data_IF_045315996704
#
_entry.id   IF_045315996704
#
_cell.length_a   1.000
_cell.length_b   1.000
_cell.length_c   1.000
_cell.angle_alpha   90.00
_cell.angle_beta   90.00
_cell.angle_gamma   90.00
#
_symmetry.space_group_name_H-M   'P 1'
#
loop_
_entity.id
_entity.type
_entity.pdbx_description
1 polymer ?
#
# COMPACT_ATOMS: atom_id res chain seq x y z
N UNK A 1 -14.58 -65.13 -6.30
CA UNK A 1 -14.46 -65.41 -7.26
C UNK A 1 -13.79 -65.08 -8.30
N UNK A 2 -12.50 -65.83 -9.11
CA UNK A 2 -11.66 -65.64 -9.99
C UNK A 2 -11.08 -64.47 -10.04
N UNK A 3 -9.53 -65.03 -9.72
CA UNK A 3 -8.42 -64.69 -10.10
C UNK A 3 -8.41 -64.89 -11.76
N UNK A 4 -7.50 -63.93 -12.50
CA UNK A 4 -7.03 -64.69 -13.57
C UNK A 4 -5.05 -64.05 -13.49
N UNK A 5 -4.11 -64.27 -12.97
CA UNK A 5 -3.03 -63.86 -13.77
C UNK A 5 -2.25 -64.31 -14.98
N UNK A 6 -1.49 -63.41 -15.75
CA UNK A 6 -0.06 -64.28 -16.20
C UNK A 6 0.72 -63.24 -17.09
N UNK A 7 1.84 -62.94 -16.70
CA UNK A 7 3.30 -63.51 -16.38
C UNK A 7 3.64 -63.11 -18.25
N UNK A 8 4.77 -63.10 -18.25
CA UNK A 8 5.63 -63.01 -19.83
C UNK A 8 6.81 -61.84 -19.74
N UNK A 9 7.34 -62.79 -19.18
CA UNK A 9 9.37 -62.74 -19.57
C UNK A 9 9.36 -62.43 -20.90
N UNK A 10 10.35 -61.91 -21.69
CA UNK A 10 11.49 -62.21 -22.65
C UNK A 10 12.98 -62.00 -21.96
N UNK A 11 13.99 -62.39 -22.22
CA UNK A 11 15.51 -62.52 -22.09
C UNK A 11 15.85 -62.51 -23.33
N UNK A 12 16.82 -61.88 -23.08
CA UNK A 12 18.29 -62.07 -24.87
C UNK A 12 18.57 -60.67 -25.12
N UNK A 13 19.98 -60.62 -24.62
CA UNK A 13 21.39 -61.01 -24.90
C UNK A 13 22.46 -60.19 -25.50
N UNK A 14 23.26 -60.66 -24.82
CA UNK A 14 24.40 -59.73 -24.92
C UNK A 14 25.07 -59.53 -26.17
N UNK A 15 25.89 -58.81 -26.74
CA UNK A 15 26.76 -59.07 -27.53
C UNK A 15 27.94 -57.67 -26.95
N UNK A 16 29.37 -57.72 -26.24
CA UNK A 16 30.90 -56.76 -25.75
C UNK A 16 31.23 -56.68 -27.64
N UNK A 17 31.74 -55.49 -27.63
CA UNK A 17 32.98 -55.42 -28.81
C UNK A 17 33.82 -53.85 -28.23
N UNK A 18 34.56 -54.20 -27.58
CA UNK A 18 35.56 -53.65 -26.88
C UNK A 18 36.47 -52.69 -28.53
N UNK A 19 36.74 -51.92 -28.38
CA UNK A 19 38.05 -51.00 -29.04
C UNK A 19 38.19 -49.68 -28.69
N UNK A 20 39.33 -49.36 -27.92
CA UNK A 20 40.55 -48.65 -28.43
C UNK A 20 40.41 -47.44 -28.30
N UNK A 21 41.08 -47.00 -27.21
CA UNK A 21 41.88 -45.33 -26.75
C UNK A 21 41.99 -44.49 -28.10
N UNK A 22 41.54 -43.15 -27.67
CA UNK A 22 41.63 -42.41 -28.63
C UNK A 22 42.05 -41.17 -27.14
N UNK A 23 43.15 -40.63 -26.58
CA UNK A 23 43.60 -39.72 -25.90
C UNK A 23 43.89 -38.08 -26.58
N UNK A 24 42.68 -37.67 -26.57
CA UNK A 24 42.44 -36.05 -27.16
C UNK A 24 42.29 -35.20 -25.63
N UNK A 25 43.38 -34.72 -25.52
CA UNK A 25 43.92 -33.46 -24.02
C UNK A 25 42.74 -32.51 -24.93
N UNK A 26 41.74 -31.77 -24.86
CA UNK A 26 41.51 -30.84 -24.78
C UNK A 26 41.28 -29.73 -23.73
N UNK A 27 42.12 -28.72 -23.48
CA UNK A 27 42.82 -27.25 -22.37
C UNK A 27 41.25 -26.92 -22.25
N UNK A 28 40.88 -26.97 -21.15
CA UNK A 28 39.21 -26.22 -20.86
C UNK A 28 40.46 -25.12 -20.48
N UNK A 29 39.97 -23.79 -20.96
CA UNK A 29 40.36 -22.94 -20.74
C UNK A 29 38.99 -21.92 -19.42
N UNK A 30 39.41 -21.42 -18.63
CA UNK A 30 38.17 -21.01 -18.08
C UNK A 30 37.79 -19.44 -18.93
N UNK A 31 36.32 -19.50 -18.81
CA UNK A 31 35.68 -18.97 -19.54
C UNK A 31 35.32 -17.77 -18.14
N UNK A 32 36.24 -16.78 -18.25
CA UNK A 32 36.18 -16.14 -17.19
C UNK A 32 34.73 -14.76 -17.63
N UNK A 33 33.53 -15.31 -17.43
CA UNK A 33 32.98 -14.63 -17.45
C UNK A 33 33.46 -12.92 -16.86
N UNK A 34 33.25 -11.95 -17.45
CA UNK A 34 33.73 -10.54 -17.26
C UNK A 34 32.33 -9.87 -16.61
N UNK A 35 31.92 -10.19 -15.55
CA UNK A 35 31.13 -9.43 -14.67
C UNK A 35 31.40 -8.18 -14.63
N UNK A 36 30.95 -7.59 -15.53
CA UNK A 36 30.63 -5.61 -15.60
C UNK A 36 29.68 -5.81 -14.60
N UNK A 37 29.91 -5.13 -13.85
CA UNK A 37 28.79 -4.95 -12.23
C UNK A 37 28.61 -3.20 -13.24
N UNK A 38 27.58 -2.94 -13.67
CA UNK A 38 26.74 -2.11 -14.21
C UNK A 38 26.62 -1.09 -12.58
N UNK A 39 27.46 0.10 -12.15
CA UNK A 39 27.43 0.82 -11.34
C UNK A 39 26.33 1.54 -12.18
N UNK A 40 25.03 0.92 -11.55
CA UNK A 40 23.59 2.10 -11.74
C UNK A 40 24.05 3.34 -11.03
N UNK A 41 24.74 4.48 -11.82
CA UNK A 41 24.85 5.36 -11.39
C UNK A 41 24.00 6.78 -11.30
N UNK A 42 22.71 6.64 -10.25
CA UNK A 42 21.46 7.59 -9.89
C UNK A 42 21.51 8.59 -10.92
N UNK A 43 21.45 8.25 -12.20
CA UNK A 43 21.08 9.10 -13.16
C UNK A 43 20.31 10.15 -12.21
N UNK A 44 20.75 11.75 -12.50
CA UNK A 44 19.80 13.57 -11.81
C UNK A 44 19.40 13.25 -12.73
N UNK A 45 17.49 13.26 -12.06
CA UNK A 45 16.37 13.52 -13.14
C UNK A 45 16.67 15.02 -13.45
N UNK A 46 16.51 15.07 -14.69
CA UNK A 46 16.96 16.54 -15.78
C UNK A 46 16.04 17.64 -14.99
N UNK A 47 16.33 18.75 -14.58
CA UNK A 47 15.89 19.81 -13.99
C UNK A 47 14.31 19.81 -14.77
N UNK A 48 14.39 20.31 -15.94
CA UNK A 48 13.18 20.36 -16.80
C UNK A 48 12.01 19.16 -16.39
N UNK A 49 12.83 17.58 -16.21
CA UNK A 49 11.72 16.76 -16.03
C UNK A 49 11.15 16.99 -14.64
N UNK A 50 11.83 17.14 -13.80
CA UNK A 50 11.48 17.86 -12.42
C UNK A 50 10.55 18.31 -12.14
N UNK A 51 10.75 20.03 -12.87
CA UNK A 51 9.48 21.07 -13.13
C UNK A 51 7.99 20.17 -13.41
N UNK A 52 8.38 19.51 -14.56
CA UNK A 52 7.02 19.12 -15.23
C UNK A 52 6.74 18.23 -13.97
N UNK A 53 6.85 17.29 -13.74
CA UNK A 53 6.86 16.07 -12.45
C UNK A 53 6.43 17.14 -11.36
N UNK A 54 6.71 18.29 -11.03
CA UNK A 54 6.30 19.29 -9.93
C UNK A 54 4.78 19.85 -10.89
N UNK A 55 4.54 19.86 -12.13
CA UNK A 55 3.76 20.92 -12.92
C UNK A 55 1.99 19.70 -12.88
N UNK A 56 2.59 18.30 -13.03
CA UNK A 56 1.32 17.04 -12.82
C UNK A 56 1.03 16.90 -11.72
N UNK A 57 1.98 17.33 -10.34
CA UNK A 57 1.40 16.72 -9.51
C UNK A 57 1.74 17.46 -8.14
N UNK A 58 1.07 18.41 -8.12
CA UNK A 58 0.95 20.00 -7.39
C UNK A 58 1.03 19.37 -6.15
N UNK A 59 1.28 19.91 -5.12
CA UNK A 59 2.05 19.84 -3.71
C UNK A 59 2.35 18.16 -3.39
N UNK A 60 2.57 17.00 -3.84
CA UNK A 60 3.58 15.85 -4.42
C UNK A 60 4.70 16.13 -4.64
N UNK A 61 5.50 15.51 -3.73
CA UNK A 61 7.25 15.69 -4.11
C UNK A 61 7.29 13.95 -4.10
N UNK A 62 8.07 13.34 -4.83
CA UNK A 62 8.16 12.12 -5.30
C UNK A 62 9.94 11.77 -5.22
N UNK A 63 10.32 10.90 -3.79
CA UNK A 63 11.42 10.29 -3.88
C UNK A 63 11.61 8.76 -4.50
N UNK A 64 12.47 8.75 -5.52
CA UNK A 64 12.25 7.36 -6.01
C UNK A 64 13.35 6.68 -5.96
N UNK A 65 14.69 7.03 -4.64
CA UNK A 65 15.81 6.37 -4.55
C UNK A 65 15.30 5.88 -3.18
N UNK A 66 14.72 6.84 -2.27
CA UNK A 66 14.36 6.34 -1.20
C UNK A 66 12.85 5.80 -1.11
N UNK A 67 12.53 5.52 -2.34
CA UNK A 67 10.88 5.30 -2.14
C UNK A 67 10.07 5.50 -1.06
N UNK A 68 9.40 6.99 -1.22
CA UNK A 68 8.81 7.76 -0.59
C UNK A 68 7.93 8.64 -1.38
N UNK A 69 6.69 8.90 -1.14
CA UNK A 69 5.77 10.19 -1.49
C UNK A 69 5.59 10.88 -0.40
N UNK A 70 5.58 12.23 -0.28
CA UNK A 70 5.26 13.24 0.56
C UNK A 70 4.20 14.25 -0.27
N UNK A 71 3.62 14.23 0.53
CA UNK A 71 2.31 15.17 0.28
C UNK A 71 1.95 16.23 1.24
N UNK A 72 2.00 17.55 0.42
CA UNK A 72 1.60 18.47 1.43
C UNK A 72 0.36 18.76 2.05
N UNK A 73 0.29 18.78 3.50
CA UNK A 73 -0.85 18.53 3.94
C UNK A 73 -1.05 19.81 4.88
N UNK A 74 -2.14 19.96 5.72
CA UNK A 74 -2.75 21.23 6.64
C UNK A 74 -3.87 20.35 7.64
N UNK A 75 -2.90 20.57 8.92
CA UNK A 75 -4.10 19.81 9.66
C UNK A 75 -5.35 20.76 9.87
N UNK A 76 -6.38 19.86 10.28
CA UNK A 76 -7.65 20.00 9.77
C UNK A 76 -8.86 19.33 11.07
N UNK A 77 -8.43 19.13 11.95
CA UNK A 77 -8.68 18.54 12.89
C UNK A 77 -7.71 18.51 14.32
N UNK A 78 -8.11 18.78 15.25
CA UNK A 78 -6.92 18.46 16.66
C UNK A 78 -7.72 17.66 17.63
N UNK A 79 -9.08 17.56 17.83
CA UNK A 79 -9.60 16.04 18.49
C UNK A 79 -10.92 15.59 18.02
N UNK A 80 -11.50 14.41 18.53
CA UNK A 80 -12.78 13.42 18.15
C UNK A 80 -12.33 12.54 17.66
N UNK A 81 -13.15 11.95 17.13
CA UNK A 81 -13.47 10.66 16.59
C UNK A 81 -12.90 10.59 14.85
N UNK A 82 -12.21 9.48 14.44
CA UNK A 82 -11.71 9.51 13.19
C UNK A 82 -12.52 8.30 12.08
N UNK A 83 -12.90 8.70 11.32
CA UNK A 83 -12.63 7.73 9.90
C UNK A 83 -11.70 8.00 8.84
N UNK A 84 -10.85 8.78 8.95
CA UNK A 84 -9.81 8.83 7.97
C UNK A 84 -8.90 9.55 8.57
N UNK A 85 -7.27 9.00 7.88
CA UNK A 85 -6.47 9.93 8.35
C UNK A 85 -6.21 11.31 7.87
N UNK A 86 -6.45 10.94 6.43
CA UNK A 86 -6.46 12.20 5.04
C UNK A 86 -7.10 12.23 4.20
N UNK A 87 -7.40 13.63 3.84
CA UNK A 87 -8.78 13.82 2.92
C UNK A 87 -8.41 14.27 2.31
N UNK A 88 -9.51 14.82 0.86
CA UNK A 88 -8.76 15.70 0.38
C UNK A 88 -9.22 16.77 0.56
N UNK A 89 -9.05 18.05 -0.01
CA UNK A 89 -9.84 19.12 0.57
C UNK A 89 -11.54 19.73 0.38
N UNK A 90 -11.95 20.47 1.26
CA UNK A 90 -13.77 20.09 0.64
C UNK A 90 -14.37 18.63 0.99
N UNK A 91 -13.72 17.88 1.39
CA UNK A 91 -14.49 16.83 1.69
C UNK A 91 -14.64 16.64 3.13
N UNK A 92 -13.69 15.59 3.95
CA UNK A 92 -13.77 15.16 5.22
C UNK A 92 -13.24 15.53 6.04
N UNK A 93 -13.11 17.12 6.13
CA UNK A 93 -12.04 17.38 7.17
C UNK A 93 -12.50 17.15 8.76
N UNK A 94 -13.78 17.17 8.78
CA UNK A 94 -14.54 16.94 10.15
C UNK A 94 -14.31 15.91 10.50
N UNK A 95 -13.68 14.78 10.17
CA UNK A 95 -13.14 13.26 10.44
C UNK A 95 -11.65 12.91 10.27
N UNK A 96 -10.94 13.94 9.41
CA UNK A 96 -9.87 13.97 9.35
C UNK A 96 -8.86 14.67 9.84
N UNK A 97 -7.52 14.40 10.15
CA UNK A 97 -6.26 14.74 11.03
C UNK A 97 -6.08 15.55 9.85
N UNK A 98 -5.66 15.28 8.66
CA UNK A 98 -5.00 16.08 7.58
C UNK A 98 -5.94 16.35 6.52
N UNK A 99 -6.10 17.50 5.82
CA UNK A 99 -6.18 17.85 4.36
C UNK A 99 -5.25 17.75 3.56
N UNK A 100 -5.41 17.34 2.32
CA UNK A 100 -4.41 17.54 0.95
C UNK A 100 -5.15 18.29 -0.24
N UNK A 101 -4.34 19.28 -0.58
CA UNK A 101 -4.93 19.65 -1.96
C UNK A 101 -4.15 18.61 -3.24
N UNK A 102 -4.01 17.78 -3.07
CA UNK A 102 -3.52 16.99 -4.28
C UNK A 102 -4.93 16.03 -4.68
N UNK A 103 -4.81 15.53 -5.80
CA UNK A 103 -5.99 14.73 -5.70
C UNK A 103 -5.31 13.40 -5.47
N UNK A 104 -6.73 12.48 -5.27
CA UNK A 104 -6.58 10.75 -4.63
C UNK A 104 -5.69 10.37 -5.64
N UNK A 105 -6.15 10.47 -6.93
CA UNK A 105 -5.60 10.42 -8.27
C UNK A 105 -3.98 10.08 -8.65
N UNK A 106 -4.14 11.87 -8.36
CA UNK A 106 -2.44 11.88 -8.12
C UNK A 106 -1.34 11.26 -7.49
N UNK A 107 -1.96 10.87 -5.81
CA UNK A 107 -1.00 10.09 -4.90
C UNK A 107 -1.00 8.89 -5.47
N UNK A 108 -2.33 7.93 -6.00
CA UNK A 108 -1.94 6.65 -6.19
C UNK A 108 -1.26 6.94 -7.38
N UNK A 109 -1.00 7.79 -8.53
CA UNK A 109 0.16 7.59 -9.61
C UNK A 109 1.48 7.84 -9.03
N UNK A 110 1.65 8.79 -8.50
CA UNK A 110 2.80 9.08 -7.38
C UNK A 110 3.65 7.63 -6.87
N UNK A 111 2.85 6.97 -5.78
CA UNK A 111 2.89 5.64 -5.46
C UNK A 111 3.41 4.65 -6.61
N UNK A 112 2.83 4.54 -7.65
CA UNK A 112 3.03 3.32 -8.81
C UNK A 112 4.47 4.36 -9.34
N UNK A 113 4.80 5.48 -9.46
CA UNK A 113 6.00 6.05 -9.53
C UNK A 113 7.62 5.00 -9.12
N UNK A 114 7.24 5.53 -7.50
CA UNK A 114 7.68 4.66 -7.19
C UNK A 114 7.93 3.00 -6.72
N UNK A 115 7.17 2.32 -7.54
CA UNK A 115 6.77 0.78 -7.66
C UNK A 115 5.83 0.59 -6.38
N UNK A 116 5.19 1.01 -6.08
CA UNK A 116 4.21 0.54 -5.17
C UNK A 116 3.34 -0.14 -6.08
N UNK A 117 2.69 -1.71 -5.14
CA UNK A 117 1.35 -2.24 -6.26
C UNK A 117 0.37 -2.03 -5.60
N UNK A 118 -1.03 -1.14 -6.63
CA UNK A 118 -2.20 -1.13 -6.05
C UNK A 118 -2.97 -2.52 -5.64
N UNK A 119 -3.43 -2.69 -5.11
CA UNK A 119 -4.46 -4.06 -4.70
C UNK A 119 -5.49 -3.84 -5.42
N UNK A 120 -6.94 -3.53 -4.44
CA UNK A 120 -8.45 -3.23 -3.93
C UNK A 120 -8.60 -2.90 -3.23
N UNK A 121 -10.07 -1.71 -2.86
CA UNK A 121 -10.66 -1.09 -1.57
C UNK A 121 -11.38 -2.58 -1.72
N UNK A 122 -11.88 -2.69 -0.14
CA UNK A 122 -13.12 -3.31 0.09
C UNK A 122 -14.52 -3.44 -1.09
N UNK A 123 -14.69 -4.29 -1.31
CA UNK A 123 -16.10 -4.37 -2.15
C UNK A 123 -17.16 -5.65 -1.74
N UNK A 124 -18.17 -5.52 -1.92
CA UNK A 124 -18.78 -6.37 -2.09
C UNK A 124 -19.45 -6.78 -3.87
N UNK A 125 -19.18 -8.42 -3.86
CA UNK A 125 -19.79 -8.95 -5.51
C UNK A 125 -20.85 -9.57 -5.29
N UNK A 126 -21.62 -9.85 -5.75
CA UNK A 126 -22.93 -10.90 -6.30
C UNK A 126 -22.46 -12.40 -6.51
N UNK A 127 -22.95 -13.19 -6.00
CA UNK A 127 -22.48 -14.27 -6.19
C UNK A 127 -23.33 -15.24 -7.23
N UNK A 128 -24.73 -14.66 -7.48
CA UNK A 128 -25.42 -15.01 -8.26
C UNK A 128 -25.85 -13.89 -9.34
N UNK A 129 -26.22 -14.20 -10.57
CA UNK A 129 -27.09 -13.71 -11.79
C UNK A 129 -28.12 -12.55 -11.05
N UNK A 130 -28.92 -12.96 -10.23
CA UNK A 130 -29.80 -12.33 -9.90
C UNK A 130 -29.67 -11.31 -8.41
N UNK A 131 -28.42 -11.44 -8.36
CA UNK A 131 -27.86 -10.35 -7.02
C UNK A 131 -28.72 -10.86 -5.56
N UNK A 132 -29.07 -12.23 -5.35
CA UNK A 132 -29.44 -12.40 -3.96
C UNK A 132 -28.90 -12.55 -2.86
N UNK A 133 -27.22 -13.23 -3.21
CA UNK A 133 -26.47 -13.11 -2.11
C UNK A 133 -25.20 -12.63 -2.69
N UNK A 134 -24.49 -12.24 -1.71
CA UNK A 134 -22.99 -11.42 -1.61
C UNK A 134 -22.38 -11.75 -1.16
N UNK A 135 -21.34 -11.75 -1.41
CA UNK A 135 -19.58 -12.12 -0.77
C UNK A 135 -19.14 -10.70 -0.22
N UNK A 136 -18.14 -10.53 0.56
CA UNK A 136 -17.50 -9.39 0.84
C UNK A 136 -16.71 -9.88 0.87
N UNK A 137 -15.69 -8.99 0.27
CA UNK A 137 -14.03 -8.72 -0.63
C UNK A 137 -13.26 -7.84 0.52
N UNK A 138 -12.48 -8.36 1.31
CA UNK A 138 -11.21 -7.60 1.66
C UNK A 138 -10.56 -6.98 1.22
N UNK A 139 -10.18 -5.75 1.49
CA UNK A 139 -9.27 -4.52 0.89
C UNK A 139 -7.84 -5.17 0.81
N UNK A 140 -7.19 -5.04 -0.30
CA UNK A 140 -5.57 -5.53 -1.05
C UNK A 140 -4.67 -4.66 -0.78
N UNK A 141 -3.53 -4.79 -0.99
CA UNK A 141 -2.25 -3.95 -1.39
C UNK A 141 -1.27 -4.15 -1.08
N UNK A 142 0.07 -3.63 -1.56
CA UNK A 142 1.13 -3.55 -0.98
C UNK A 142 0.90 -2.82 0.50
N UNK A 143 1.45 -3.23 1.33
CA UNK A 143 1.36 -2.74 2.41
C UNK A 143 2.80 -1.21 2.26
N UNK A 144 1.93 -0.37 3.00
CA UNK A 144 2.38 1.36 2.94
C UNK A 144 2.53 2.01 4.37
N UNK A 145 3.93 2.31 5.27
CA UNK A 145 4.42 2.73 5.87
C UNK A 145 3.59 4.56 6.07
N UNK A 146 2.76 4.88 6.74
CA UNK A 146 2.33 6.51 6.93
C UNK A 146 2.65 7.08 8.35
N UNK A 147 3.68 7.96 7.74
CA UNK A 147 3.74 9.40 8.87
C UNK A 147 3.78 10.70 8.51
N UNK A 148 3.22 11.35 9.74
CA UNK A 148 3.27 12.55 9.46
C UNK A 148 4.89 13.52 9.88
N UNK A 149 5.61 14.48 8.93
CA UNK A 149 6.42 15.25 8.90
C UNK A 149 5.40 16.74 9.65
N UNK A 150 6.05 17.10 11.64
CA UNK A 150 5.30 17.95 11.82
C UNK A 150 6.71 18.97 12.47
N UNK A 151 6.21 20.14 12.00
CA UNK A 151 7.21 21.33 12.82
C UNK A 151 7.32 21.12 14.10
N UNK A 152 8.52 21.47 14.57
CA UNK A 152 8.90 21.85 16.10
C UNK A 152 8.10 23.07 16.34
N UNK A 153 8.50 23.29 17.52
CA UNK A 153 9.17 24.80 18.24
C UNK A 153 9.77 25.74 17.07
N UNK A 154 10.71 25.11 16.79
CA UNK A 154 11.87 26.00 15.77
C UNK A 154 11.53 25.96 14.37
N UNK A 155 10.67 25.07 14.21
CA UNK A 155 10.13 25.32 12.50
C UNK A 155 10.84 23.88 12.15
N UNK A 156 11.72 23.26 12.88
CA UNK A 156 12.13 21.80 12.29
C UNK A 156 11.52 20.74 11.88
N UNK A 157 11.16 20.11 10.95
CA UNK A 157 10.36 19.09 10.19
C UNK A 157 10.91 18.04 11.45
N UNK A 158 9.92 16.77 12.07
CA UNK A 158 10.45 16.15 12.88
C UNK A 158 9.10 14.96 12.21
N UNK A 159 10.06 13.55 11.54
CA UNK A 159 9.00 12.54 11.10
C UNK A 159 8.36 11.72 12.57
N UNK A 160 7.36 11.41 12.48
CA UNK A 160 6.60 10.72 13.63
C UNK A 160 5.50 10.02 12.81
N UNK A 161 5.54 8.81 13.57
CA UNK A 161 4.25 7.63 13.08
C UNK A 161 3.45 8.26 13.45
N UNK A 162 2.35 7.77 12.58
CA UNK A 162 1.11 8.14 12.08
C UNK A 162 0.19 8.00 13.86
N UNK A 163 0.49 6.61 14.06
CA UNK A 163 0.41 5.88 15.86
C UNK A 163 0.16 7.33 16.84
N UNK A 164 1.20 7.72 16.62
CA UNK A 164 1.51 8.48 17.53
C UNK A 164 0.74 10.24 17.81
N UNK A 165 -0.32 10.05 17.22
CA UNK A 165 -1.01 11.22 17.15
C UNK A 165 -2.72 10.26 17.42
N UNK A 166 -2.57 9.22 17.78
CA UNK A 166 -4.10 8.23 18.11
C UNK A 166 -4.27 7.73 19.28
N UNK A 167 -5.43 7.60 20.03
CA UNK A 167 -5.52 6.79 20.87
C UNK A 167 -6.74 6.13 20.78
N UNK A 168 -6.96 4.89 21.49
CA UNK A 168 -8.29 4.38 21.25
C UNK A 168 -9.73 5.09 21.55
N UNK A 169 -10.62 5.44 21.07
CA UNK A 169 -11.80 5.76 22.05
C UNK A 169 -12.31 5.47 23.31
N UNK A 170 -12.56 6.19 24.04
CA UNK A 170 -13.22 5.69 25.63
C UNK A 170 -14.47 6.46 25.66
N UNK A 171 -15.09 5.42 26.93
CA UNK A 171 -16.30 6.00 27.29
C UNK A 171 -16.42 6.90 28.37
N UNK A 172 -17.28 6.71 29.23
CA UNK A 172 -17.24 7.63 29.79
C UNK A 172 -16.26 6.98 30.99
N UNK A 173 -16.40 5.58 31.17
CA UNK A 173 -15.68 5.18 32.36
C UNK A 173 -14.55 4.96 32.44
N UNK A 174 -14.33 5.27 30.65
CA UNK A 174 -12.21 5.57 30.37
C UNK A 174 -12.09 3.78 29.70
N UNK A 175 -12.74 3.25 29.24
CA UNK A 175 -12.64 1.92 29.13
C UNK A 175 -13.24 2.23 27.68
N UNK A 176 -12.02 1.31 26.64
CA UNK A 176 -12.34 1.17 25.33
C UNK A 176 -14.01 1.29 24.73
N UNK A 177 -14.39 2.01 23.85
CA UNK A 177 -15.77 2.08 23.51
C UNK A 177 -16.60 1.18 22.66
N UNK A 178 -15.60 0.99 22.09
CA UNK A 178 -15.22 -0.95 20.90
C UNK A 178 -14.30 -2.07 21.60
N UNK A 179 -15.50 -2.56 22.40
CA UNK A 179 -15.00 -4.09 22.73
C UNK A 179 -13.86 -4.64 21.83
N UNK A 180 -12.61 -4.94 22.38
CA UNK A 180 -11.64 -5.83 21.53
C UNK A 180 -11.04 -5.32 20.15
N UNK A 181 -10.65 -3.43 20.84
CA UNK A 181 -10.41 -2.90 20.01
C UNK A 181 -8.79 -3.04 20.38
N UNK A 182 -7.86 -2.63 19.38
CA UNK A 182 -6.31 -2.63 19.71
C UNK A 182 -5.99 -1.42 20.63
N UNK A 183 -4.68 -1.56 21.39
CA UNK A 183 -4.53 -1.07 22.37
C UNK A 183 -3.40 0.15 21.41
N UNK A 184 -2.62 -0.26 20.38
CA UNK A 184 -2.18 0.42 19.49
C UNK A 184 -2.45 0.42 18.05
N UNK A 185 -2.69 1.58 17.47
CA UNK A 185 -2.86 2.17 16.01
C UNK A 185 -2.13 1.46 15.07
N UNK A 186 -2.67 0.90 13.86
CA UNK A 186 -1.15 0.73 13.06
C UNK A 186 -0.88 1.62 12.07
N UNK A 187 0.99 1.71 11.95
CA UNK A 187 1.24 2.78 10.99
C UNK A 187 1.24 2.35 9.74
N UNK A 188 0.64 1.38 9.13
CA UNK A 188 0.87 0.76 8.13
C UNK A 188 -0.60 0.29 7.57
N UNK A 189 -0.45 0.70 6.25
CA UNK A 189 -2.12 0.57 5.38
C UNK A 189 -1.48 -0.47 3.98
N UNK A 190 -2.69 -0.74 3.44
CA UNK A 190 -2.69 -1.54 2.52
C UNK A 190 -3.10 -0.31 1.32
N UNK A 191 -2.40 -0.12 0.44
CA UNK A 191 -2.37 0.73 -1.03
C UNK A 191 -3.31 0.11 -2.01
N UNK A 192 -4.96 0.10 -1.37
CA UNK A 192 -6.00 -0.67 -2.05
C UNK A 192 -6.19 0.53 -3.51
N UNK A 193 -5.90 1.21 -3.75
CA UNK A 193 -5.58 2.30 -5.19
C UNK A 193 -7.35 3.13 -5.44
N UNK A 194 -8.14 2.40 -4.77
CA UNK A 194 -9.30 3.28 -5.23
C UNK A 194 -9.69 2.66 -6.13
N UNK A 195 -11.21 3.18 -6.94
CA UNK A 195 -11.45 2.64 -8.36
C UNK A 195 -11.97 3.54 -9.34
N UNK A 196 -11.93 2.83 -10.49
CA UNK A 196 -12.41 3.66 -11.72
C UNK A 196 -14.49 3.34 -12.05
N UNK A 197 -14.67 4.45 -11.65
CA UNK A 197 -16.45 4.23 -12.06
C UNK A 197 -16.00 4.49 -13.81
N UNK A 198 -16.73 3.47 -14.80
CA UNK A 198 -17.44 4.42 -15.91
C UNK A 198 -18.58 3.83 -16.56
N UNK A 199 -18.88 5.41 -16.98
CA UNK A 199 -20.48 5.49 -17.63
C UNK A 199 -19.84 6.22 -19.01
N UNK A 200 -20.34 5.35 -20.02
CA UNK A 200 -20.52 5.65 -21.36
C UNK A 200 -18.76 5.55 -21.77
N UNK A 201 -18.55 6.98 -22.41
CA UNK A 201 -17.09 7.11 -22.55
C UNK A 201 -16.34 7.83 -20.89
N UNK A 202 -17.36 8.26 -20.37
CA UNK A 202 -16.50 9.31 -19.09
C UNK A 202 -16.18 8.10 -18.14
N UNK A 203 -14.60 8.34 -17.78
CA UNK A 203 -13.80 7.59 -16.66
C UNK A 203 -14.04 8.62 -15.36
N UNK A 204 -14.45 7.83 -14.12
CA UNK A 204 -14.30 8.82 -12.55
C UNK A 204 -13.60 7.91 -11.52
N UNK A 205 -11.99 8.89 -11.63
CA UNK A 205 -11.63 7.89 -10.44
C UNK A 205 -12.47 8.36 -9.08
N UNK A 206 -12.81 7.59 -8.42
CA UNK A 206 -14.27 7.59 -7.41
C UNK A 206 -12.97 8.37 -5.90
N UNK A 207 -12.04 8.41 -5.72
CA UNK A 207 -10.97 8.76 -4.57
C UNK A 207 -11.34 10.36 -4.79
N UNK A 208 -11.11 10.34 -6.32
CA UNK A 208 -11.10 12.06 -6.68
C UNK A 208 -12.63 12.55 -6.28
N UNK A 209 -13.46 11.74 -6.44
CA UNK A 209 -14.85 12.67 -5.71
C UNK A 209 -14.94 12.56 -4.54
N UNK A 210 -14.77 11.56 -3.92
CA UNK A 210 -15.51 11.31 -2.58
C UNK A 210 -14.36 11.64 -1.11
N UNK A 211 -13.01 12.52 -1.89
CA UNK A 211 -12.05 12.43 -1.21
C UNK A 211 -11.40 11.76 -0.37
N UNK A 212 -11.48 10.32 -0.24
CA UNK A 212 -11.02 9.59 0.52
C UNK A 212 -9.52 8.88 0.26
N UNK A 213 -8.81 9.61 1.03
CA UNK A 213 -7.43 9.54 0.70
C UNK A 213 -6.33 8.31 1.68
N UNK A 214 -6.72 8.39 2.91
CA UNK A 214 -6.59 7.51 3.81
C UNK A 214 -7.21 6.81 4.56
N UNK A 215 -7.91 5.65 4.47
CA UNK A 215 -9.04 5.80 5.17
C UNK A 215 -8.68 4.58 6.73
N UNK A 216 -9.78 4.93 7.68
CA UNK A 216 -9.77 4.23 9.06
C UNK A 216 -10.78 3.32 8.86
N UNK A 217 -11.95 3.91 8.66
CA UNK A 217 -13.21 2.97 7.97
C UNK A 217 -13.33 2.85 6.75
N UNK A 218 -14.44 1.87 6.76
CA UNK A 218 -14.21 1.08 5.29
C UNK A 218 -15.39 1.81 4.58
N UNK A 219 -14.51 2.81 3.09
CA UNK A 219 -15.58 3.32 2.03
C UNK A 219 -15.59 2.93 1.00
N UNK A 220 -14.59 1.89 1.08
CA UNK A 220 -14.71 0.91 -0.65
C UNK A 220 -13.97 1.57 -1.65
N UNK A 221 -13.32 2.94 -1.44
CA UNK A 221 -13.14 3.88 -2.84
C UNK A 221 -11.85 4.72 -2.02
N UNK A 222 -11.12 4.01 -0.77
CA UNK A 222 -10.01 4.90 -0.33
C UNK A 222 -8.70 4.32 -1.25
N UNK A 223 -7.54 5.01 -1.31
CA UNK A 223 -6.57 5.37 -1.95
C UNK A 223 -5.84 4.28 -1.02
N UNK A 224 -5.86 4.21 0.53
CA UNK A 224 -5.12 3.41 1.41
C UNK A 224 -6.48 3.21 2.02
N UNK A 225 -5.95 2.25 2.89
CA UNK A 225 -7.24 1.59 4.07
C UNK A 225 -6.28 0.43 4.96
N UNK A 226 -6.91 0.43 6.00
CA UNK A 226 -6.47 -0.15 7.27
C UNK A 226 -7.14 -2.10 6.93
N UNK A 227 -6.01 -2.72 6.97
CA UNK A 227 -6.58 -4.20 6.42
C UNK A 227 -7.76 -4.59 7.29
N UNK A 228 -8.82 -5.49 6.70
CA UNK A 228 -9.90 -5.93 7.15
C UNK A 228 -11.24 -4.93 6.48
N UNK A 229 -12.19 -4.51 7.33
CA UNK A 229 -13.32 -4.28 7.25
C UNK A 229 -13.38 -3.30 8.61
N UNK A 230 -13.21 -1.91 8.59
CA UNK A 230 -13.90 -0.97 9.64
C UNK A 230 -15.41 -0.86 9.67
N UNK A 231 -16.32 -0.50 9.97
CA UNK A 231 -17.24 0.57 10.62
C UNK A 231 -17.06 1.71 10.34
N UNK A 232 -18.35 2.38 9.99
CA UNK A 232 -18.44 3.80 10.38
C UNK A 232 -19.49 4.37 10.97
N UNK A 233 -19.87 3.26 11.55
CA UNK A 233 -21.10 4.03 12.75
C UNK A 233 -20.56 4.36 14.06
N UNK A 234 -20.96 5.70 14.59
CA UNK A 234 -20.12 6.33 15.77
C UNK A 234 -19.94 5.69 16.74
N UNK A 235 -20.86 4.36 17.11
CA UNK A 235 -20.91 4.06 18.24
C UNK A 235 -19.84 2.58 17.54
N UNK A 236 -19.65 2.14 16.41
CA UNK A 236 -18.12 1.27 16.17
C UNK A 236 -16.75 2.18 15.92
N UNK A 237 -16.55 3.23 16.12
CA UNK A 237 -15.91 4.38 15.92
C UNK A 237 -14.34 3.66 17.17
N UNK A 238 -13.19 3.17 16.39
CA UNK A 238 -12.76 2.87 17.71
C UNK A 238 -11.12 3.50 17.87
N UNK A 239 -10.93 4.69 17.21
CA UNK A 239 -10.00 5.86 16.75
C UNK A 239 -10.32 6.90 17.16
N UNK A 240 -9.41 7.94 17.87
CA UNK A 240 -9.89 9.09 18.42
C UNK A 240 -8.37 9.97 18.06
N UNK A 241 -8.41 11.19 17.97
CA UNK A 241 -7.11 12.09 18.09
C UNK A 241 -6.77 11.93 19.24
N UNK A 242 -5.62 11.58 19.60
CA UNK A 242 -4.85 12.33 21.09
C UNK A 242 -4.86 13.07 21.63
N UNK A 243 -5.20 13.73 22.56
CA UNK A 243 -5.08 14.71 23.01
C UNK A 243 -3.73 15.95 22.47
N UNK A 244 -3.65 17.03 22.71
CA UNK A 244 -1.89 17.87 22.73
C UNK A 244 -0.63 17.14 21.38
N UNK A 245 -1.11 16.39 20.67
CA UNK A 245 -0.37 15.29 20.34
C UNK A 245 -0.14 16.04 18.74
N UNK A 246 -1.14 16.87 18.12
CA UNK A 246 -1.17 17.40 16.97
C UNK A 246 -0.54 18.99 17.19
N UNK A 247 -0.03 19.61 15.79
CA UNK A 247 -0.21 21.09 16.30
C UNK A 247 -1.29 21.68 15.74
N UNK A 248 -1.55 23.04 16.01
CA UNK A 248 -2.57 23.86 16.01
C UNK A 248 -3.22 23.16 14.25
N UNK A 249 -4.90 23.44 14.32
CA UNK A 249 -5.61 24.03 13.03
C UNK A 249 -4.54 24.44 12.33
N UNK A 250 -4.69 24.81 10.73
CA UNK A 250 -4.45 25.09 9.64
C UNK A 250 -2.56 24.80 9.97
N UNK A 251 -1.90 24.39 10.33
CA UNK A 251 -0.48 24.22 10.26
C UNK A 251 0.14 22.96 9.29
N UNK A 252 0.67 23.84 8.36
CA UNK A 252 0.96 22.97 7.63
C UNK A 252 2.09 21.85 7.67
N UNK A 253 2.15 20.62 7.29
CA UNK A 253 2.62 19.28 7.49
C UNK A 253 2.54 18.35 6.23
N UNK A 254 3.48 17.33 6.37
CA UNK A 254 3.73 16.56 5.19
C UNK A 254 3.36 15.22 5.78
N UNK A 255 2.46 14.29 4.58
CA UNK A 255 2.09 13.44 4.86
C UNK A 255 3.00 12.11 3.72
N UNK A 256 3.80 11.45 4.64
CA UNK A 256 4.86 10.77 4.20
C UNK A 256 4.33 9.38 3.83
N UNK A 257 4.54 8.62 2.62
CA UNK A 257 4.23 7.90 2.27
C UNK A 257 5.24 6.61 1.79
N UNK A 258 5.66 5.42 2.29
CA UNK A 258 6.35 4.79 2.09
C UNK A 258 5.93 3.29 2.01
N UNK A 259 6.31 2.70 0.55
CA UNK A 259 6.11 1.51 0.36
C UNK A 259 6.92 0.78 1.18
N UNK A 260 6.58 -0.66 1.77
CA UNK A 260 6.88 -1.68 2.22
C UNK A 260 7.48 -2.72 1.28
N UNK A 261 8.85 -3.03 1.65
CA UNK A 261 8.88 -4.74 1.19
C UNK A 261 7.83 -5.78 1.37
N UNK A 262 7.78 -6.30 0.47
CA UNK A 262 6.82 -7.48 0.51
C UNK A 262 7.35 -8.29 1.41
N UNK A 263 6.51 -9.13 2.17
CA UNK A 263 7.25 -9.94 3.32
C UNK A 263 8.06 -11.48 2.45
N UNK A 264 8.74 -11.42 2.47
CA UNK A 264 9.80 -12.65 1.91
C UNK A 264 8.76 -13.99 2.44
N UNK A 265 8.59 -14.91 0.72
CA UNK A 265 7.92 -15.65 1.16
C UNK A 265 8.97 -17.06 1.88
N UNK A 266 8.72 -17.22 3.12
CA UNK A 266 9.22 -18.12 4.08
C UNK A 266 8.90 -19.73 2.93
N UNK A 267 9.47 -20.04 2.52
CA UNK A 267 9.55 -21.37 1.43
C UNK A 267 9.38 -22.53 2.47
#
# INVERSE_FOLDING_TARGET
MRQVERTGKAKGGFKRMAAALGLAALCAQPLAAEEKAVEAGAEKVPADLAERIRAIFPGITINSEERFVDVQSVVCLAEGYLEVIACAKDSREHESIVMVEAKPSHIHAALLLIGARPGNPAMRKPVDEEATRWIDIPPRGQSVKVTLLVPDEKGVMTERPISDFLSPSKDESGLPEVAGAAEKFSDTFLFAGSYTHQEGETKTYLGDVNGNVISISTFGDEVLCLAGHHAQENHALSWQIKPDSLPEIGTKVILRLRPQAAPEKQE
#
